data_IF_019887998786
#
_entry.id   IF_019887998786
#
_cell.length_a   1.000
_cell.length_b   1.000
_cell.length_c   1.000
_cell.angle_alpha   90.00
_cell.angle_beta   90.00
_cell.angle_gamma   90.00
#
_symmetry.space_group_name_H-M   'P 1'
#
loop_
_entity.id
_entity.type
_entity.pdbx_description
1 polymer ?
#
# COMPACT_ATOMS: atom_id res chain seq x y z
N UNK A 1 7.07 25.58 3.88
CA UNK A 1 6.39 26.35 5.09
C UNK A 1 5.98 25.39 6.08
N UNK A 2 5.58 25.44 6.79
CA UNK A 2 4.88 24.64 7.96
C UNK A 2 3.72 23.66 7.25
N UNK A 3 2.98 24.41 7.09
CA UNK A 3 1.73 23.86 6.15
C UNK A 3 2.41 22.95 5.07
N UNK A 4 3.25 23.07 4.32
CA UNK A 4 4.07 22.00 3.58
C UNK A 4 4.71 20.89 4.42
N UNK A 5 5.44 21.26 5.18
CA UNK A 5 5.64 19.66 6.12
C UNK A 5 4.42 19.08 6.82
N UNK A 6 3.41 19.66 7.31
CA UNK A 6 2.17 19.19 7.86
C UNK A 6 1.85 18.40 6.87
N UNK A 7 1.46 19.15 5.02
CA UNK A 7 0.79 17.67 4.42
C UNK A 7 1.66 16.84 4.10
N UNK A 8 2.92 16.91 4.43
CA UNK A 8 3.76 15.50 3.96
C UNK A 8 3.94 14.96 4.86
N UNK A 9 3.48 15.09 6.28
CA UNK A 9 3.84 14.40 7.32
C UNK A 9 2.34 13.37 7.02
N UNK A 10 1.62 13.72 6.63
CA UNK A 10 -0.42 13.48 6.46
C UNK A 10 -0.31 12.41 5.52
N UNK A 11 0.64 12.75 4.35
CA UNK A 11 0.47 12.13 3.23
C UNK A 11 1.51 10.76 3.85
N UNK A 12 2.36 11.32 4.55
CA UNK A 12 3.52 9.81 5.15
C UNK A 12 3.41 8.86 5.92
N UNK A 13 1.79 9.38 6.45
CA UNK A 13 0.90 8.19 7.85
C UNK A 13 0.04 7.67 6.97
N UNK A 14 -0.88 8.14 5.98
CA UNK A 14 -1.91 7.64 5.51
C UNK A 14 -1.19 6.55 4.36
N UNK A 15 0.23 6.71 3.27
CA UNK A 15 0.86 5.99 3.00
C UNK A 15 1.19 4.73 3.70
N UNK A 16 1.76 5.04 4.86
CA UNK A 16 2.41 4.42 5.65
C UNK A 16 1.09 2.81 6.09
N UNK A 17 0.24 3.46 6.88
CA UNK A 17 -0.47 2.70 7.40
C UNK A 17 -1.39 2.34 5.91
N UNK A 18 -1.44 2.44 4.59
CA UNK A 18 -1.85 1.53 3.30
C UNK A 18 -0.84 0.39 3.20
N UNK A 19 0.18 0.72 3.39
CA UNK A 19 1.11 0.08 2.90
C UNK A 19 1.15 -1.85 3.88
N UNK A 20 1.32 -1.22 5.33
CA UNK A 20 0.22 -2.25 6.22
C UNK A 20 -0.31 -3.16 6.07
N UNK A 21 -1.91 -2.10 5.62
CA UNK A 21 -2.78 -2.96 5.34
C UNK A 21 -2.98 -3.72 4.32
N UNK A 22 -2.37 -3.16 3.30
CA UNK A 22 -2.11 -4.19 1.93
C UNK A 22 -1.56 -5.36 2.10
N UNK A 23 -0.25 -5.51 3.18
CA UNK A 23 0.73 -6.46 3.40
C UNK A 23 -0.12 -7.31 4.49
N UNK A 24 -1.68 -6.71 5.27
CA UNK A 24 -1.92 -7.65 5.74
C UNK A 24 -3.42 -8.36 5.44
N UNK A 25 -3.76 -8.53 4.14
CA UNK A 25 -4.31 -8.93 3.04
C UNK A 25 -4.07 -10.29 3.42
N UNK A 26 -5.35 -11.22 3.57
CA UNK A 26 -5.60 -12.75 4.27
C UNK A 26 -6.23 -13.51 3.44
N UNK A 27 -5.59 -14.75 2.67
CA UNK A 27 -6.49 -15.29 1.62
C UNK A 27 -7.22 -16.30 2.68
N UNK A 28 -8.12 -15.86 3.99
CA UNK A 28 -9.12 -16.28 4.31
C UNK A 28 -10.46 -15.17 4.17
N UNK A 29 -11.19 -15.81 3.35
CA UNK A 29 -12.52 -14.87 3.16
C UNK A 29 -12.90 -14.25 4.26
N UNK A 30 -13.28 -14.71 5.00
CA UNK A 30 -13.67 -14.01 6.45
C UNK A 30 -12.64 -12.74 6.75
N UNK A 31 -11.96 -12.67 6.21
CA UNK A 31 -11.38 -11.53 6.98
C UNK A 31 -10.95 -10.24 5.63
N UNK A 32 -12.65 -10.23 4.49
CA UNK A 32 -12.61 -8.87 3.77
C UNK A 32 -12.50 -7.95 4.33
N UNK A 33 -12.10 -7.43 6.02
CA UNK A 33 -11.81 -6.01 6.34
C UNK A 33 -10.32 -5.14 5.34
N UNK A 34 -9.65 -6.07 4.27
CA UNK A 34 -8.77 -4.84 4.37
C UNK A 34 -8.82 -3.95 2.97
N UNK A 35 -9.43 -4.73 2.26
CA UNK A 35 -10.11 -3.69 1.15
C UNK A 35 -10.86 -2.52 1.73
N UNK A 36 -11.97 -2.81 2.34
CA UNK A 36 -12.87 -2.16 2.97
C UNK A 36 -12.01 -0.79 3.89
N UNK A 37 -10.65 -1.49 4.39
CA UNK A 37 -10.29 -0.32 5.13
C UNK A 37 -9.07 0.49 4.14
N UNK A 38 -8.59 -0.37 2.96
CA UNK A 38 -7.84 0.83 2.02
C UNK A 38 -9.03 1.80 1.54
N UNK A 39 -10.24 1.47 1.51
CA UNK A 39 -11.16 2.35 0.99
C UNK A 39 -11.64 3.94 2.25
N UNK A 40 -11.68 3.11 3.17
CA UNK A 40 -11.69 4.57 4.59
C UNK A 40 -10.55 5.60 4.01
N UNK A 41 -9.27 4.78 4.02
CA UNK A 41 -8.18 5.63 3.76
C UNK A 41 -7.92 6.57 2.33
N UNK A 42 -8.70 6.06 1.86
CA UNK A 42 -9.00 6.75 0.53
C UNK A 42 -9.95 7.78 0.53
N UNK A 43 -11.16 7.53 1.08
CA UNK A 43 -11.71 9.13 1.47
C UNK A 43 -10.72 9.64 2.42
N UNK A 44 -10.33 9.81 3.68
CA UNK A 44 -9.41 10.33 4.14
C UNK A 44 -8.30 11.44 3.42
N UNK A 45 -7.47 10.49 2.45
CA UNK A 45 -6.87 10.97 1.59
C UNK A 45 -7.76 12.26 0.68
N UNK A 46 -8.88 11.72 0.22
CA UNK A 46 -9.79 12.51 -0.59
C UNK A 46 -9.83 14.01 0.14
N UNK A 47 -10.73 14.02 1.48
CA UNK A 47 -10.89 14.76 2.51
C UNK A 47 -10.33 15.66 2.63
N UNK A 48 -8.58 15.11 3.08
CA UNK A 48 -7.52 16.20 3.21
C UNK A 48 -7.19 16.71 2.22
N UNK A 49 -7.67 16.57 0.77
CA UNK A 49 -7.17 17.32 -0.28
C UNK A 49 -6.11 16.62 -1.50
N UNK A 50 -5.74 15.19 -1.39
CA UNK A 50 -4.55 14.07 -1.80
C UNK A 50 -5.34 13.56 -2.52
N UNK A 51 -6.47 14.18 -3.91
CA UNK A 51 -6.93 13.21 -4.81
C UNK A 51 -6.17 11.85 -5.31
N UNK A 52 -4.76 12.45 -5.98
CA UNK A 52 -3.86 11.78 -6.57
C UNK A 52 -3.65 9.98 -5.62
N UNK A 53 -3.47 10.72 -4.50
CA UNK A 53 -2.85 9.85 -3.22
C UNK A 53 -4.68 8.85 -3.39
N UNK A 54 -6.04 9.43 -2.83
CA UNK A 54 -7.21 8.41 -2.62
C UNK A 54 -7.28 7.89 -4.02
N UNK A 55 -6.84 8.07 -5.40
CA UNK A 55 -7.51 7.33 -6.45
C UNK A 55 -6.52 6.46 -6.67
N UNK A 56 -5.07 6.70 -6.15
CA UNK A 56 -3.98 5.55 -5.79
C UNK A 56 -4.85 4.21 -5.01
N UNK A 57 -5.26 4.53 -3.71
CA UNK A 57 -5.15 3.86 -3.04
C UNK A 57 -6.80 2.78 -3.22
N UNK A 58 -7.69 4.12 -3.66
CA UNK A 58 -9.31 2.88 -4.51
C UNK A 58 -8.87 2.30 -5.52
N UNK A 59 -7.76 2.15 -6.19
CA UNK A 59 -7.99 1.11 -7.28
C UNK A 59 -6.62 -0.30 -6.77
N UNK A 60 -6.09 0.44 -5.36
CA UNK A 60 -5.65 -0.96 -4.55
C UNK A 60 -6.37 -2.16 -4.80
N UNK A 61 -6.03 -3.50 -5.08
CA UNK A 61 -6.83 -4.62 -4.71
C UNK A 61 -6.04 -5.89 -4.50
N UNK A 62 -5.56 -5.53 -3.36
CA UNK A 62 -4.74 -6.90 -2.51
C UNK A 62 -5.24 -8.09 -2.70
N UNK A 63 -7.04 -8.34 -2.62
CA UNK A 63 -7.43 -9.32 -2.67
C UNK A 63 -7.01 -10.14 -3.95
N UNK A 64 -6.94 -9.64 -4.99
CA UNK A 64 -6.30 -9.87 -6.50
C UNK A 64 -4.79 -10.14 -6.38
N UNK A 65 -4.50 -9.31 -6.06
CA UNK A 65 -2.81 -9.51 -5.67
C UNK A 65 -2.16 -10.89 -5.41
N UNK A 66 -3.31 -11.51 -3.95
CA UNK A 66 -3.21 -12.45 -3.49
C UNK A 66 -3.66 -14.10 -4.18
N UNK A 67 -5.02 -13.43 -5.41
CA UNK A 67 -5.18 -14.78 -6.09
C UNK A 67 -4.33 -15.05 -6.94
N UNK A 68 -3.39 -14.00 -7.72
CA UNK A 68 -2.67 -14.19 -8.85
C UNK A 68 -1.18 -14.78 -7.94
N UNK A 69 -0.77 -14.69 -6.29
CA UNK A 69 0.29 -15.31 -5.82
C UNK A 69 -0.49 -17.01 -5.21
N UNK A 70 -1.75 -17.35 -5.69
CA UNK A 70 -2.19 -18.87 -5.30
C UNK A 70 -1.51 -19.28 -6.10
N UNK A 71 -0.58 -20.89 -6.09
CA UNK A 71 -0.45 -22.00 -6.51
C UNK A 71 -1.16 -22.67 -7.58
N UNK A 72 -0.99 -22.61 -8.99
CA UNK A 72 -1.73 -23.30 -9.34
C UNK A 72 -1.99 -24.49 -9.83
N UNK A 73 -3.47 -25.02 -10.27
CA UNK A 73 -4.29 -26.17 -9.70
C UNK A 73 -3.27 -27.44 -9.69
N UNK A 74 -3.06 -27.96 -8.11
CA UNK A 74 -2.33 -29.06 -8.29
C UNK A 74 -3.18 -30.12 -8.06
N UNK A 75 -4.28 -31.05 -8.24
CA UNK A 75 -5.13 -32.36 -7.63
C UNK A 75 -4.91 -32.73 -6.54
N UNK A 76 -6.23 -32.09 -5.74
CA UNK A 76 -6.29 -33.33 -4.47
C UNK A 76 -6.09 -32.73 -2.98
N UNK A 77 -4.91 -31.52 -3.19
CA UNK A 77 -5.13 -30.99 -1.45
C UNK A 77 -5.99 -29.39 -1.81
N UNK A 78 -6.58 -29.87 -0.62
CA UNK A 78 -7.83 -28.51 -0.05
C UNK A 78 -7.25 -27.30 -0.50
N UNK A 79 -7.45 -25.93 -0.91
CA UNK A 79 -6.87 -24.43 -0.73
C UNK A 79 -6.43 -24.08 0.33
N UNK A 80 -7.15 -24.38 1.05
CA UNK A 80 -6.65 -23.94 2.97
C UNK A 80 -5.37 -24.70 3.23
N UNK A 81 -5.01 -25.97 2.77
CA UNK A 81 -3.90 -26.77 3.29
C UNK A 81 -2.80 -26.22 2.14
N UNK A 82 -2.72 -26.28 0.93
CA UNK A 82 -1.81 -25.16 0.35
C UNK A 82 -1.31 -24.26 0.87
N UNK A 83 -2.25 -23.22 1.20
CA UNK A 83 -2.03 -21.67 1.90
C UNK A 83 -1.12 -21.70 2.96
N UNK A 84 -1.22 -23.07 3.53
CA UNK A 84 -0.66 -22.75 5.38
C UNK A 84 0.68 -24.00 5.19
N UNK A 85 0.75 -24.97 4.24
CA UNK A 85 2.54 -25.63 3.83
C UNK A 85 3.14 -24.61 3.15
N UNK A 86 2.01 -23.44 2.14
CA UNK A 86 3.00 -22.80 1.38
C UNK A 86 3.13 -21.02 1.93
N UNK A 87 2.89 -21.17 3.60
CA UNK A 87 2.59 -20.16 4.30
C UNK A 87 3.71 -18.84 4.02
N UNK A 88 4.48 -18.94 3.80
CA UNK A 88 6.25 -18.63 3.73
C UNK A 88 6.08 -18.13 2.23
N UNK A 89 5.41 -18.81 1.06
CA UNK A 89 5.41 -18.45 -0.03
C UNK A 89 4.73 -17.25 -0.62
N UNK A 90 3.29 -17.44 -0.37
CA UNK A 90 2.51 -16.23 -0.86
C UNK A 90 2.29 -14.64 -0.06
N UNK A 91 3.15 -14.58 1.28
CA UNK A 91 3.54 -13.57 1.64
C UNK A 91 4.26 -12.95 1.38
N UNK A 92 5.19 -13.61 0.73
CA UNK A 92 6.47 -13.03 0.28
C UNK A 92 6.20 -12.28 -1.37
N UNK A 93 5.12 -13.27 -2.19
CA UNK A 93 4.49 -12.84 -2.89
C UNK A 93 3.95 -11.43 -2.82
N UNK A 94 2.66 -11.37 -2.30
CA UNK A 94 2.05 -10.33 -1.88
C UNK A 94 3.12 -9.24 -0.97
N UNK A 95 4.26 -9.07 -0.61
CA UNK A 95 5.15 -8.13 0.16
C UNK A 95 5.58 -7.75 -1.28
N UNK A 96 6.03 -8.47 -2.66
CA UNK A 96 6.60 -7.76 -3.37
C UNK A 96 5.68 -7.57 -3.98
N UNK A 97 4.44 -7.60 -4.44
CA UNK A 97 3.40 -6.78 -5.52
C UNK A 97 3.34 -5.64 -4.51
N UNK A 98 3.04 -5.71 -3.24
CA UNK A 98 2.95 -4.25 -2.81
C UNK A 98 4.24 -3.38 -2.58
N UNK A 99 5.10 -4.12 -2.81
CA UNK A 99 6.71 -3.04 -2.71
C UNK A 99 6.38 -2.35 -4.49
N UNK A 100 6.15 -3.51 -5.19
CA UNK A 100 5.98 -3.08 -6.51
C UNK A 100 5.31 -1.67 -6.90
N UNK A 101 4.14 -1.95 -6.31
CA UNK A 101 3.25 -0.53 -6.15
C UNK A 101 2.91 0.22 -5.26
N UNK A 102 3.98 0.27 -3.78
CA UNK A 102 4.64 1.56 -3.29
C UNK A 102 5.83 2.13 -4.30
N UNK A 103 6.48 1.86 -4.92
CA UNK A 103 7.32 1.83 -5.76
C UNK A 103 7.06 2.65 -6.52
N UNK A 104 5.98 2.07 -7.42
CA UNK A 104 5.20 3.04 -8.81
C UNK A 104 4.66 4.15 -8.64
N UNK A 105 3.87 3.79 -7.64
CA UNK A 105 2.87 4.43 -7.49
C UNK A 105 2.70 5.48 -6.01
N UNK A 106 2.82 5.38 -4.97
CA UNK A 106 3.45 6.01 -3.85
C UNK A 106 4.48 6.64 -3.45
N UNK A 107 5.70 6.29 -3.89
CA UNK A 107 7.07 6.66 -3.51
C UNK A 107 7.01 8.18 -4.57
N UNK A 108 6.61 8.32 -5.63
CA UNK A 108 6.26 9.29 -6.57
C UNK A 108 5.94 10.91 -6.06
N UNK A 109 4.62 10.39 -5.13
CA UNK A 109 3.88 11.22 -4.13
C UNK A 109 4.54 11.61 -3.23
N UNK A 110 5.56 10.93 -2.23
CA UNK A 110 6.02 11.28 -1.48
C UNK A 110 7.22 11.81 -1.59
N UNK A 111 8.06 11.98 -2.59
CA UNK A 111 9.32 12.19 -2.82
C UNK A 111 8.74 13.85 -3.56
N UNK A 112 7.12 13.87 -4.20
CA UNK A 112 7.18 15.29 -5.01
C UNK A 112 6.62 16.43 -3.25
N UNK A 113 5.92 15.13 -2.45
CA UNK A 113 5.66 16.62 -1.28
C UNK A 113 6.94 16.72 -0.61
N UNK A 114 8.03 15.64 -0.45
CA UNK A 114 9.25 15.85 0.34
C UNK A 114 9.78 17.19 -0.42
N UNK A 115 9.82 17.47 -1.80
CA UNK A 115 10.26 18.58 -2.49
C UNK A 115 9.88 19.88 -1.98
N UNK A 116 8.75 19.45 -1.41
CA UNK A 116 8.11 21.02 -1.40
C UNK A 116 8.03 21.43 -0.23
N UNK A 117 8.05 20.40 0.86
CA UNK A 117 8.15 20.29 2.49
C UNK A 117 9.67 20.57 3.44
N UNK A 118 10.91 19.94 2.97
CA UNK A 118 12.07 20.19 3.02
C UNK A 118 12.52 21.01 2.38
N UNK A 119 12.96 22.35 3.19
CA UNK A 119 13.65 23.23 2.52
C UNK A 119 15.51 22.77 1.87
N UNK A 120 15.73 22.87 1.07
CA UNK A 120 16.76 23.35 0.26
C UNK A 120 18.18 22.95 1.05
N UNK A 121 18.24 24.15 1.92
CA UNK A 121 19.45 24.37 3.34
C UNK A 121 19.25 23.04 3.81
N UNK A 122 18.25 21.94 3.84
CA UNK A 122 18.58 20.58 4.95
C UNK A 122 18.82 19.34 4.20
N UNK A 123 18.37 19.58 2.80
CA UNK A 123 18.97 18.69 2.17
C UNK A 123 20.31 18.92 1.49
N UNK A 124 21.66 19.33 1.47
CA UNK A 124 22.70 20.03 1.44
C UNK A 124 23.24 20.54 0.04
N UNK A 125 21.86 20.80 -0.93
CA UNK A 125 22.43 21.51 -1.66
C UNK A 125 22.81 22.51 -1.70
N UNK A 126 23.91 22.96 -2.03
CA UNK A 126 24.27 24.20 -1.75
C UNK A 126 23.70 25.21 -3.22
N UNK A 127 22.98 26.22 -2.40
CA UNK A 127 22.39 27.80 -3.35
C UNK A 127 23.62 27.93 -4.33
#
# INVERSE_FOLDING_TARGET
SVEHFERFVQLAVIVHVAVVLAKRASPIPEAASAENDLLVWARLAAELGFAQLADVLARARPAAWLAHAAPAEGGGVSARMRWMVGGKTWRAHLAGRVDSWYQRELKPLLRASRALAVRPAFLGLKS
#
